data_IF_975686453852
#
_entry.id   IF_975686453852
#
_cell.length_a   1.000
_cell.length_b   1.000
_cell.length_c   1.000
_cell.angle_alpha   90.00
_cell.angle_beta   90.00
_cell.angle_gamma   90.00
#
_symmetry.space_group_name_H-M   'P 1'
#
loop_
_entity.id
_entity.type
_entity.pdbx_description
1 polymer ?
#
# COMPACT_ATOMS: atom_id res chain seq x y z
N UNK A 1 -4.49 43.05 23.33
CA UNK A 1 -3.44 42.49 21.49
C UNK A 1 -3.63 41.12 21.74
N UNK A 2 -3.80 40.46 20.97
CA UNK A 2 -3.77 38.99 20.79
C UNK A 2 -2.33 38.75 20.53
N UNK A 3 -1.81 37.74 21.37
CA UNK A 3 -0.45 37.71 20.87
C UNK A 3 -0.68 36.61 19.99
N UNK A 4 0.77 36.48 19.04
CA UNK A 4 0.51 35.90 17.62
C UNK A 4 0.96 34.84 17.90
N UNK A 5 0.21 33.67 17.49
CA UNK A 5 0.69 31.91 17.74
C UNK A 5 1.69 31.54 17.08
N UNK A 6 2.35 32.59 16.26
CA UNK A 6 3.51 32.21 15.67
C UNK A 6 3.42 32.33 13.79
N UNK A 7 4.35 32.09 13.46
CA UNK A 7 4.61 32.50 11.49
C UNK A 7 4.42 30.75 10.81
N UNK A 8 4.41 30.57 9.42
CA UNK A 8 4.32 29.92 8.98
C UNK A 8 5.33 29.84 7.67
N UNK A 9 6.57 28.63 8.00
CA UNK A 9 7.52 28.78 6.71
C UNK A 9 7.58 27.27 6.00
N UNK A 10 8.20 27.41 5.08
CA UNK A 10 8.68 25.98 4.71
C UNK A 10 9.58 24.84 5.22
N UNK A 11 8.80 23.70 5.90
CA UNK A 11 9.89 22.91 6.24
C UNK A 11 10.46 22.12 5.65
N UNK A 12 11.98 22.24 6.70
CA UNK A 12 13.44 22.12 6.45
C UNK A 12 13.08 20.20 6.58
N UNK A 13 14.30 19.32 6.15
CA UNK A 13 14.59 18.02 6.41
C UNK A 13 14.11 17.54 6.94
N UNK A 14 14.76 17.81 8.34
CA UNK A 14 14.63 17.53 9.79
C UNK A 14 12.81 17.73 10.42
N UNK A 15 12.61 18.85 10.13
CA UNK A 15 11.44 19.49 10.53
C UNK A 15 10.14 18.12 9.99
N UNK A 16 10.69 17.77 8.49
CA UNK A 16 9.51 17.17 8.13
C UNK A 16 9.80 15.53 8.49
N UNK A 17 10.71 15.05 9.07
CA UNK A 17 10.87 14.17 10.36
C UNK A 17 10.21 14.25 11.18
N UNK A 18 10.64 15.12 11.90
CA UNK A 18 10.33 15.34 13.08
C UNK A 18 8.31 15.58 13.67
N UNK A 19 7.96 15.90 12.45
CA UNK A 19 6.86 15.88 12.21
C UNK A 19 5.64 14.51 11.80
N UNK A 20 6.46 13.73 11.15
CA UNK A 20 6.20 12.70 10.78
C UNK A 20 6.17 11.64 12.13
N UNK A 21 7.08 11.78 12.85
CA UNK A 21 7.78 10.89 14.23
C UNK A 21 6.75 11.90 15.07
N UNK A 22 6.20 12.80 15.47
CA UNK A 22 5.25 13.14 16.42
C UNK A 22 3.52 12.84 15.95
N UNK A 23 3.26 12.84 14.68
CA UNK A 23 2.28 12.05 14.19
C UNK A 23 1.94 10.67 14.63
N UNK A 24 3.50 9.94 14.37
CA UNK A 24 2.86 8.37 14.69
C UNK A 24 3.10 7.91 16.04
N UNK A 25 4.05 9.03 16.71
CA UNK A 25 3.82 8.98 18.16
C UNK A 25 2.12 9.04 19.02
N UNK A 26 1.72 10.08 18.64
CA UNK A 26 0.10 10.53 18.36
C UNK A 26 -0.14 8.88 18.06
N UNK A 27 -0.37 8.81 17.50
CA UNK A 27 -1.17 7.12 16.52
C UNK A 27 -0.76 6.10 17.56
N UNK A 28 0.37 5.80 17.81
CA UNK A 28 0.95 5.12 18.83
C UNK A 28 -0.28 5.16 19.78
N UNK A 29 -0.33 6.24 21.00
CA UNK A 29 -0.84 6.03 21.96
C UNK A 29 -1.77 5.90 22.02
N UNK A 30 -3.24 5.87 20.65
CA UNK A 30 -4.09 5.31 20.63
C UNK A 30 -4.20 3.97 20.10
N UNK A 31 -3.50 3.49 19.15
CA UNK A 31 -3.76 2.46 18.63
C UNK A 31 -2.16 1.62 18.83
N UNK A 32 -1.47 2.37 19.24
CA UNK A 32 -0.60 0.96 19.77
C UNK A 32 0.47 0.11 19.12
N UNK A 33 0.99 -0.55 18.65
CA UNK A 33 1.60 -1.56 17.84
C UNK A 33 1.13 -1.73 16.42
N UNK A 34 -0.10 -1.19 16.58
CA UNK A 34 -0.73 -1.72 15.11
C UNK A 34 0.09 -0.64 13.94
N UNK A 35 0.22 0.47 14.49
CA UNK A 35 1.46 1.40 13.90
C UNK A 35 2.53 1.27 13.28
N UNK A 36 3.20 0.08 14.17
CA UNK A 36 4.34 -0.12 13.79
C UNK A 36 4.49 -0.77 11.98
N UNK A 37 5.42 -0.12 11.42
CA UNK A 37 5.33 -0.56 10.12
C UNK A 37 6.39 -1.82 9.67
N UNK A 38 6.10 -2.49 8.99
CA UNK A 38 6.52 -3.71 9.03
C UNK A 38 6.50 -3.83 7.01
N UNK A 39 8.03 -3.82 6.44
CA UNK A 39 7.74 -3.73 5.08
C UNK A 39 7.64 -4.91 4.45
N UNK A 40 6.92 -4.94 3.49
CA UNK A 40 7.01 -6.61 2.08
C UNK A 40 7.89 -5.78 0.98
N UNK A 41 8.77 -6.45 0.80
CA UNK A 41 9.75 -6.07 -0.72
C UNK A 41 10.00 -7.22 -0.73
N UNK A 42 9.30 -7.73 -2.41
CA UNK A 42 9.53 -9.16 -3.08
C UNK A 42 10.33 -8.29 -4.43
N UNK A 43 11.25 -9.71 -4.96
CA UNK A 43 12.06 -9.14 -6.50
C UNK A 43 11.48 -10.01 -6.96
N UNK A 44 11.90 -10.23 -8.24
CA UNK A 44 11.47 -10.96 -9.15
C UNK A 44 12.73 -10.81 -10.29
N UNK A 45 14.01 -11.90 -10.18
CA UNK A 45 14.92 -12.01 -10.97
C UNK A 45 14.19 -13.32 -11.84
N UNK A 46 15.35 -13.34 -13.30
CA UNK A 46 15.22 -14.08 -14.36
C UNK A 46 16.52 -14.75 -13.86
N UNK A 47 16.56 -16.53 -15.06
CA UNK A 47 17.95 -16.69 -14.35
C UNK A 47 19.01 -16.51 -14.82
N UNK A 48 18.85 -15.09 -15.34
CA UNK A 48 20.33 -14.42 -15.62
C UNK A 48 20.83 -13.50 -14.22
N UNK A 49 19.96 -13.60 -13.15
CA UNK A 49 19.54 -12.46 -12.04
C UNK A 49 19.61 -10.99 -12.64
N UNK A 50 18.82 -11.08 -13.52
CA UNK A 50 18.47 -9.47 -13.87
C UNK A 50 17.20 -9.46 -13.38
N UNK A 51 16.82 -8.00 -12.53
CA UNK A 51 15.52 -7.81 -11.74
C UNK A 51 13.88 -7.34 -13.35
N UNK A 52 13.00 -8.21 -12.88
CA UNK A 52 12.15 -8.59 -14.17
C UNK A 52 10.80 -8.08 -13.21
N UNK A 53 10.92 -7.55 -12.01
CA UNK A 53 9.54 -7.24 -11.63
C UNK A 53 9.30 -7.52 -9.94
N UNK A 54 8.45 -6.80 -9.28
CA UNK A 54 8.59 -7.06 -7.81
C UNK A 54 7.24 -5.97 -7.10
N UNK A 55 6.81 -6.12 -5.63
CA UNK A 55 6.40 -5.37 -5.07
C UNK A 55 6.83 -4.91 -4.25
N UNK A 56 6.44 -3.44 -3.45
CA UNK A 56 6.85 -3.08 -2.45
C UNK A 56 5.34 -2.65 -2.05
N UNK A 57 5.52 -2.63 -0.26
CA UNK A 57 4.31 -3.05 0.39
C UNK A 57 4.93 -2.30 1.79
N UNK A 58 3.85 -2.07 3.07
CA UNK A 58 4.27 -2.12 4.40
C UNK A 58 2.83 -2.85 4.41
N UNK A 59 3.23 -3.26 6.12
CA UNK A 59 2.21 -3.77 6.66
C UNK A 59 1.90 -2.58 8.09
N UNK A 60 0.96 -1.76 7.92
CA UNK A 60 0.62 -0.95 9.15
C UNK A 60 -1.33 -1.05 9.73
N UNK A 61 -1.41 -1.08 10.74
CA UNK A 61 -2.65 -0.98 11.55
C UNK A 61 -3.73 -1.94 11.09
N UNK A 62 -3.22 -2.93 10.73
CA UNK A 62 -4.09 -4.31 10.42
C UNK A 62 -3.88 -4.69 8.95
N UNK A 63 -3.27 -3.89 7.92
CA UNK A 63 -3.58 -3.57 6.64
C UNK A 63 -2.11 -4.03 5.68
N UNK A 64 -2.13 -4.84 4.72
CA UNK A 64 -0.94 -4.36 3.72
C UNK A 64 -1.31 -3.35 2.70
N UNK A 65 -0.58 -2.29 2.55
CA UNK A 65 -0.88 -0.96 1.63
C UNK A 65 0.21 -1.77 0.53
N UNK A 66 -0.06 -1.72 -0.88
CA UNK A 66 0.90 -1.75 -1.88
C UNK A 66 1.17 -0.51 -2.65
N UNK A 67 2.73 -0.40 -2.68
CA UNK A 67 2.51 1.09 -3.26
C UNK A 67 3.34 0.49 -4.48
N UNK A 68 4.02 0.14 -4.96
CA UNK A 68 4.43 -0.81 -6.14
C UNK A 68 4.21 -2.10 -6.32
N UNK A 69 3.56 -2.85 -7.62
CA UNK A 69 3.73 -3.71 -8.16
C UNK A 69 4.07 -3.79 -10.11
N UNK A 70 4.81 -4.38 -10.16
CA UNK A 70 5.52 -3.92 -11.23
C UNK A 70 6.30 -5.14 -11.80
N UNK A 71 5.74 -5.54 -12.87
CA UNK A 71 6.18 -7.02 -13.95
C UNK A 71 6.82 -6.11 -15.34
N UNK A 72 7.91 -6.61 -15.53
CA UNK A 72 8.76 -6.19 -16.77
C UNK A 72 7.86 -6.43 -18.25
N UNK A 73 7.41 -5.34 -18.84
CA UNK A 73 6.66 -5.80 -20.06
C UNK A 73 6.48 -7.13 -21.04
N UNK A 74 7.98 -7.17 -21.11
CA UNK A 74 8.22 -8.50 -21.88
C UNK A 74 7.53 -10.08 -20.95
N UNK A 75 7.32 -9.78 -19.45
CA UNK A 75 7.29 -10.89 -19.04
C UNK A 75 5.54 -11.07 -18.89
N UNK A 76 4.76 -10.34 -18.99
CA UNK A 76 3.43 -9.69 -18.37
C UNK A 76 2.72 -11.16 -19.08
N UNK A 77 1.75 -11.43 -18.51
CA UNK A 77 0.78 -12.20 -19.17
C UNK A 77 1.32 -14.14 -18.77
N UNK A 78 2.12 -13.97 -17.71
CA UNK A 78 2.42 -15.10 -17.35
C UNK A 78 2.69 -15.62 -15.93
N UNK A 79 1.67 -14.80 -15.51
CA UNK A 79 1.22 -14.92 -13.80
C UNK A 79 2.11 -14.62 -13.02
N UNK A 80 3.05 -13.71 -13.18
CA UNK A 80 4.60 -13.41 -12.31
C UNK A 80 3.84 -12.11 -11.38
N UNK A 81 2.93 -11.63 -12.01
CA UNK A 81 2.36 -10.17 -10.60
C UNK A 81 1.38 -10.85 -10.27
N UNK A 82 0.48 -12.18 -10.56
CA UNK A 82 0.04 -12.33 -9.67
C UNK A 82 0.57 -13.37 -8.32
N UNK A 83 1.71 -13.96 -8.77
CA UNK A 83 2.35 -14.92 -7.88
C UNK A 83 3.28 -13.81 -6.50
N UNK A 84 3.58 -12.69 -7.31
CA UNK A 84 4.35 -12.04 -6.65
C UNK A 84 3.15 -11.04 -5.41
N UNK A 85 2.18 -11.00 -6.43
CA UNK A 85 0.94 -10.08 -5.10
C UNK A 85 0.47 -11.30 -4.18
N UNK A 86 -0.17 -12.32 -4.65
CA UNK A 86 -0.16 -13.85 -3.48
C UNK A 86 1.13 -13.96 -2.31
N UNK A 87 2.29 -13.23 -2.50
CA UNK A 87 3.35 -14.13 -2.03
C UNK A 87 3.44 -12.65 -0.95
N UNK A 88 3.27 -11.47 -1.26
CA UNK A 88 2.96 -10.22 -0.63
C UNK A 88 1.55 -10.34 0.72
N UNK A 89 0.52 -10.72 -0.20
CA UNK A 89 -0.69 -11.16 0.97
C UNK A 89 -0.34 -12.23 1.67
N UNK A 90 0.32 -13.47 1.48
CA UNK A 90 0.53 -14.49 2.50
C UNK A 90 1.53 -13.86 3.56
N UNK A 91 2.99 -13.00 3.39
CA UNK A 91 3.83 -12.09 4.20
C UNK A 91 3.27 -11.55 4.86
N UNK A 92 2.00 -10.80 4.20
CA UNK A 92 1.65 -9.70 5.59
C UNK A 92 0.90 -10.05 6.26
N UNK A 93 -0.01 -11.80 5.91
CA UNK A 93 -0.76 -12.30 6.77
C UNK A 93 -0.33 -12.89 8.15
N UNK A 94 0.98 -13.56 7.90
CA UNK A 94 1.69 -13.58 8.91
C UNK A 94 2.65 -12.73 9.92
N UNK A 95 2.52 -11.12 9.31
CA UNK A 95 2.65 -10.02 10.11
C UNK A 95 1.41 -9.69 10.65
N UNK A 96 0.71 -10.20 10.93
CA UNK A 96 -0.84 -9.80 11.35
C UNK A 96 -1.84 -9.11 10.50
N UNK A 97 -1.54 -8.97 9.26
CA UNK A 97 -2.50 -7.90 8.31
C UNK A 97 -3.67 -9.00 8.37
N UNK A 98 -5.04 -7.43 7.49
CA UNK A 98 -6.41 -8.75 7.79
C UNK A 98 -6.77 -8.46 6.35
N UNK A 99 -6.00 -7.43 6.06
CA UNK A 99 -6.88 -6.69 4.65
C UNK A 99 -5.65 -6.15 4.05
N UNK A 100 -6.01 -5.97 2.39
CA UNK A 100 -5.05 -5.40 1.48
C UNK A 100 -5.51 -4.16 1.34
N UNK A 101 -5.11 -2.89 0.93
CA UNK A 101 -5.57 -2.08 0.18
C UNK A 101 -4.13 -1.55 -1.18
N UNK A 102 -5.07 -0.85 -2.14
CA UNK A 102 -4.09 -0.77 -3.02
C UNK A 102 -4.90 0.48 -4.21
N UNK A 103 -4.17 1.47 -4.47
CA UNK A 103 -4.74 1.95 -5.81
C UNK A 103 -3.78 1.45 -7.14
N UNK A 104 -4.76 2.42 -7.95
CA UNK A 104 -4.34 1.81 -9.45
C UNK A 104 -5.43 3.28 -10.65
N UNK A 105 -4.68 3.32 -11.58
CA UNK A 105 -5.41 4.93 -12.50
C UNK A 105 -5.73 3.26 -13.45
N UNK A 106 -6.72 3.92 -13.99
CA UNK A 106 -7.56 3.72 -15.42
C UNK A 106 -7.18 3.46 -16.49
N UNK A 107 -5.39 3.49 -16.86
CA UNK A 107 -4.56 3.13 -17.58
C UNK A 107 -3.49 1.98 -16.76
N UNK A 108 -4.21 1.21 -16.14
CA UNK A 108 -3.36 0.34 -15.55
C UNK A 108 -3.91 -1.32 -15.22
N UNK A 109 -4.14 -1.32 -14.09
CA UNK A 109 -4.64 -2.73 -14.05
C UNK A 109 -5.64 -2.88 -13.03
N UNK A 110 -7.07 -2.48 -13.44
CA UNK A 110 -7.96 -2.45 -12.33
C UNK A 110 -8.57 -3.83 -12.95
N UNK A 111 -8.51 -4.86 -14.08
CA UNK A 111 -9.12 -6.09 -14.06
C UNK A 111 -8.12 -6.78 -14.12
N UNK A 112 -6.91 -6.38 -13.63
CA UNK A 112 -6.05 -7.54 -12.98
C UNK A 112 -6.23 -7.87 -11.42
N UNK A 113 -6.86 -6.99 -10.97
CA UNK A 113 -6.85 -7.05 -9.52
C UNK A 113 -8.50 -7.35 -8.59
N UNK A 114 -9.46 -7.26 -9.92
CA UNK A 114 -10.27 -7.63 -9.59
C UNK A 114 -10.41 -9.24 -9.83
N UNK A 115 -9.91 -9.47 -10.57
CA UNK A 115 -9.11 -10.81 -10.86
C UNK A 115 -8.87 -11.59 -9.42
N UNK A 116 -8.29 -10.91 -9.02
CA UNK A 116 -7.10 -11.44 -8.12
C UNK A 116 -8.22 -11.38 -6.60
N UNK A 117 -9.65 -10.91 -6.82
CA UNK A 117 -10.32 -11.07 -6.09
C UNK A 117 -10.66 -9.46 -4.83
N UNK A 118 -9.78 -8.63 -5.36
CA UNK A 118 -10.44 -7.25 -4.81
C UNK A 118 -11.87 -6.43 -5.42
N UNK A 119 -12.01 -5.88 -4.44
CA UNK A 119 -13.36 -4.51 -5.01
C UNK A 119 -12.51 -3.20 -4.94
N UNK A 120 -13.57 -2.56 -5.68
CA UNK A 120 -13.03 -1.23 -5.73
C UNK A 120 -14.05 -0.26 -4.72
N UNK A 121 -13.99 0.44 -3.68
CA UNK A 121 -14.30 0.84 -3.30
C UNK A 121 -14.50 2.51 -2.95
N UNK A 122 -13.96 3.33 -3.93
CA UNK A 122 -13.75 4.63 -4.21
C UNK A 122 -12.84 4.59 -5.62
N UNK A 123 -13.24 5.96 -6.55
CA UNK A 123 -12.76 6.50 -7.67
C UNK A 123 -12.67 7.80 -7.80
N UNK A 124 -11.71 7.82 -8.06
CA UNK A 124 -11.09 9.56 -7.89
C UNK A 124 -11.25 10.28 -9.25
N UNK A 125 -12.25 11.15 -9.51
CA UNK A 125 -11.94 11.58 -10.86
C UNK A 125 -10.80 12.54 -11.10
N UNK A 126 -10.42 12.94 -11.73
CA UNK A 126 -9.40 13.89 -12.58
C UNK A 126 -8.22 13.85 -12.00
N UNK A 127 -7.74 12.43 -11.55
CA UNK A 127 -6.31 12.07 -10.87
C UNK A 127 -5.68 10.91 -11.74
N UNK A 128 -4.45 11.46 -12.75
CA UNK A 128 -4.40 13.10 -13.25
C UNK A 128 -5.51 13.72 -13.74
N UNK A 129 -5.90 14.74 -14.12
CA UNK A 129 -6.38 15.34 -15.25
C UNK A 129 -6.79 14.40 -16.47
N UNK A 130 -8.05 14.43 -16.75
CA UNK A 130 -8.65 13.18 -17.86
C UNK A 130 -8.79 11.79 -17.38
N UNK A 131 -8.25 11.37 -16.06
CA UNK A 131 -8.02 10.21 -16.33
C UNK A 131 -8.80 10.13 -14.68
N UNK A 132 -8.38 8.79 -14.10
CA UNK A 132 -9.45 8.52 -13.11
C UNK A 132 -8.58 7.22 -12.08
N UNK A 133 -8.03 7.79 -10.50
CA UNK A 133 -7.58 7.01 -9.66
C UNK A 133 -8.73 5.52 -8.84
N UNK A 134 -8.12 4.65 -8.68
CA UNK A 134 -9.36 3.59 -8.71
C UNK A 134 -8.75 3.28 -7.30
N UNK A 135 -9.43 3.13 -6.32
CA UNK A 135 -8.97 2.39 -5.01
C UNK A 135 -9.40 1.16 -4.83
N UNK A 136 -8.83 0.00 -4.16
CA UNK A 136 -9.44 -1.26 -4.05
C UNK A 136 -8.63 -1.80 -3.01
N UNK A 137 -9.64 -2.93 -2.43
CA UNK A 137 -9.35 -3.33 -1.02
C UNK A 137 -9.74 -5.11 -1.20
N UNK A 138 -9.18 -5.96 -0.46
CA UNK A 138 -9.59 -7.36 -0.56
C UNK A 138 -8.90 -7.98 1.08
N UNK A 139 -10.36 -8.30 1.69
CA UNK A 139 -10.23 -9.00 2.38
C UNK A 139 -9.11 -10.42 2.94
N UNK A 140 -7.93 -10.32 3.68
CA UNK A 140 -7.63 -11.64 4.18
C UNK A 140 -8.33 -12.58 4.15
N UNK A 141 -8.01 -14.07 4.04
CA UNK A 141 -8.74 -15.61 4.42
C UNK A 141 -8.51 -15.20 5.92
N UNK A 142 -9.67 -15.75 6.97
CA UNK A 142 -9.59 -16.33 8.08
C UNK A 142 -9.34 -15.06 8.81
N UNK A 143 -8.96 -13.97 8.61
CA UNK A 143 -8.71 -12.69 9.00
C UNK A 143 -9.93 -11.73 9.89
N UNK A 144 -11.30 -12.15 10.04
CA UNK A 144 -12.33 -11.32 10.49
C UNK A 144 -12.70 -12.46 11.18
N UNK A 145 -12.93 -11.98 12.80
CA UNK A 145 -13.91 -12.80 13.23
C UNK A 145 -15.16 -12.91 12.36
N UNK A 146 -15.80 -13.70 12.18
CA UNK A 146 -17.29 -13.63 11.85
C UNK A 146 -17.99 -12.79 12.51
N UNK A 147 -18.75 -11.77 12.27
CA UNK A 147 -19.70 -11.18 13.40
C UNK A 147 -20.98 -12.15 12.79
N UNK A 148 -21.43 -13.06 13.59
CA UNK A 148 -22.76 -13.24 13.54
C UNK A 148 -24.03 -12.10 13.80
#
# INVERSE_FOLDING_TARGET
>A
MITPIGAMATASADETRTLCARLLAFNQAHGGDAFDETPVRLAWHDEHGTLRGGVLADVCAGWLQVHVLWVDPELRGRGIGQRLLAEAEAVAHRHGARSVMLDTFDWQAEAFYLRQGYTVYGRLPDCPPGHERIYLRKALPGSWPQRL
#
